data_IF_992727482821
#
_entry.id   IF_992727482821
#
_cell.length_a   1.000
_cell.length_b   1.000
_cell.length_c   1.000
_cell.angle_alpha   90.00
_cell.angle_beta   90.00
_cell.angle_gamma   90.00
#
_symmetry.space_group_name_H-M   'P 1'
#
loop_
_entity.id
_entity.type
_entity.pdbx_description
1 polymer ?
#
# COMPACT_ATOMS: atom_id res chain seq x y z
N UNK A 1 0.80 11.86 13.99
CA UNK A 1 1.70 12.41 12.44
C UNK A 1 1.47 14.17 12.49
N UNK A 2 1.37 14.72 13.02
CA UNK A 2 1.56 16.50 13.00
C UNK A 2 1.93 17.26 11.94
N UNK A 3 3.02 16.71 11.43
CA UNK A 3 3.92 17.36 10.26
C UNK A 3 2.59 16.96 9.10
N UNK A 4 2.42 15.83 8.79
CA UNK A 4 1.26 15.41 7.34
C UNK A 4 -0.02 16.12 7.56
N UNK A 5 -0.28 15.78 8.76
CA UNK A 5 -2.01 16.48 9.19
C UNK A 5 -1.65 17.82 9.36
N UNK A 6 -0.94 18.61 9.41
CA UNK A 6 -0.97 19.94 9.49
C UNK A 6 -0.39 20.43 7.91
N UNK A 7 0.10 19.51 6.90
CA UNK A 7 0.19 19.96 5.90
C UNK A 7 -0.93 20.09 4.41
N UNK A 8 -0.70 20.26 3.28
CA UNK A 8 -2.05 20.39 2.23
C UNK A 8 -2.49 18.51 2.20
N UNK A 9 -1.99 18.02 2.17
CA UNK A 9 -1.71 16.27 2.25
C UNK A 9 -3.09 15.76 3.07
N UNK A 10 -3.00 16.77 4.45
CA UNK A 10 -3.71 16.17 5.48
C UNK A 10 -4.29 14.82 6.22
N UNK A 11 -3.87 13.94 6.03
CA UNK A 11 -4.00 12.49 5.71
C UNK A 11 -3.31 11.43 5.05
N UNK A 12 -2.93 10.79 5.66
CA UNK A 12 -1.90 9.43 4.85
C UNK A 12 -2.47 8.50 4.10
N UNK A 13 -3.90 8.32 4.59
CA UNK A 13 -5.05 7.51 3.52
C UNK A 13 -4.45 6.18 3.57
N UNK A 14 -3.19 5.63 4.21
CA UNK A 14 -2.99 4.20 4.67
C UNK A 14 -1.49 4.36 5.12
N UNK A 15 -2.10 4.11 6.97
CA UNK A 15 -0.54 3.95 7.71
C UNK A 15 -0.52 2.41 7.97
N UNK A 16 0.24 1.77 7.51
CA UNK A 16 0.37 0.66 7.91
C UNK A 16 2.17 0.49 8.56
N UNK A 17 2.47 -0.48 9.27
CA UNK A 17 4.08 -0.93 9.36
C UNK A 17 4.75 -1.19 8.51
N UNK A 18 4.28 -2.18 7.01
CA UNK A 18 4.78 -2.03 6.02
C UNK A 18 4.94 -0.69 5.44
N UNK A 19 4.91 0.28 5.88
CA UNK A 19 5.04 1.82 5.16
C UNK A 19 5.74 2.53 6.39
N UNK A 20 6.12 2.17 7.26
CA UNK A 20 7.10 2.68 8.08
C UNK A 20 8.38 1.90 7.83
N UNK A 21 9.20 2.49 7.85
CA UNK A 21 10.93 2.43 7.66
C UNK A 21 12.00 3.09 8.69
N UNK A 22 12.16 2.13 9.05
CA UNK A 22 13.46 2.19 10.09
C UNK A 22 14.84 3.13 9.71
N UNK A 23 15.46 3.81 9.54
CA UNK A 23 16.97 3.86 9.64
C UNK A 23 17.62 3.25 10.04
N UNK A 24 19.05 3.00 9.71
CA UNK A 24 20.43 2.82 10.89
C UNK A 24 20.33 3.28 12.08
N UNK A 25 19.85 5.03 12.53
CA UNK A 25 19.74 5.57 13.52
C UNK A 25 18.53 4.98 14.41
N UNK A 26 17.59 3.86 13.93
CA UNK A 26 16.25 3.90 14.47
C UNK A 26 15.59 5.00 14.74
N UNK A 27 15.15 6.29 13.33
CA UNK A 27 14.63 6.88 13.57
C UNK A 27 13.88 6.32 12.25
N UNK A 28 12.40 6.68 12.82
CA UNK A 28 10.76 6.30 12.30
C UNK A 28 10.52 7.31 10.66
N UNK A 29 10.13 6.42 9.67
CA UNK A 29 10.04 7.68 8.86
C UNK A 29 8.94 6.89 8.03
N UNK A 30 7.88 7.28 7.57
CA UNK A 30 6.96 7.08 6.93
C UNK A 30 6.73 7.60 5.55
N UNK A 31 6.52 6.34 4.55
CA UNK A 31 6.36 6.43 3.54
C UNK A 31 5.18 6.47 2.72
N UNK A 32 4.82 6.24 1.23
CA UNK A 32 3.91 6.12 0.87
C UNK A 32 2.49 6.84 1.09
N UNK A 33 2.51 7.89 0.93
CA UNK A 33 1.35 9.43 1.37
C UNK A 33 1.73 10.55 0.38
N UNK A 34 0.51 10.87 0.25
CA UNK A 34 0.16 11.78 -0.64
C UNK A 34 -1.37 11.90 -1.03
N UNK A 35 -1.49 12.42 -2.29
CA UNK A 35 -2.56 12.60 -2.88
C UNK A 35 -3.36 11.28 -3.28
N UNK A 36 -4.49 11.64 -2.62
CA UNK A 36 -4.95 9.88 -2.88
C UNK A 36 -5.40 9.49 -4.28
N UNK A 37 -5.71 10.00 -5.52
CA UNK A 37 -5.78 9.95 -6.45
C UNK A 37 -4.50 9.32 -6.81
N UNK A 38 -3.45 9.85 -6.65
CA UNK A 38 -2.09 9.65 -7.04
C UNK A 38 -1.97 7.90 -6.59
N UNK A 39 -1.82 7.72 -5.05
CA UNK A 39 -1.71 6.22 -4.62
C UNK A 39 -2.66 5.41 -5.08
N UNK A 40 -4.01 5.43 -5.21
CA UNK A 40 -4.89 4.70 -5.68
C UNK A 40 -4.06 4.15 -7.03
N UNK A 41 -3.96 4.74 -8.22
CA UNK A 41 -3.29 4.30 -9.21
C UNK A 41 -2.26 3.57 -9.39
N UNK A 42 -1.81 3.73 -7.98
CA UNK A 42 -0.13 2.25 -7.84
C UNK A 42 -0.91 0.94 -6.93
N UNK A 43 -2.10 1.65 -6.31
CA UNK A 43 -2.21 0.43 -5.55
C UNK A 43 -3.14 -0.46 -6.63
N UNK A 44 -3.84 0.22 -7.57
CA UNK A 44 -4.75 -0.45 -8.55
C UNK A 44 -3.86 -1.84 -9.17
N UNK A 45 -2.80 -1.23 -9.34
CA UNK A 45 -1.88 -2.13 -9.98
C UNK A 45 -1.43 -3.11 -9.11
N UNK A 46 -1.04 -2.81 -7.73
CA UNK A 46 -0.67 -4.00 -6.83
C UNK A 46 -1.81 -4.80 -6.68
N UNK A 47 -3.38 -4.54 -6.74
CA UNK A 47 -4.08 -5.41 -6.54
C UNK A 47 -3.89 -6.37 -7.80
N UNK A 48 -4.08 -5.79 -9.10
CA UNK A 48 -4.31 -6.68 -10.44
C UNK A 48 -3.21 -7.62 -10.58
N UNK A 49 -1.94 -7.61 -10.13
CA UNK A 49 -0.80 -8.62 -10.03
C UNK A 49 -1.37 -9.23 -9.39
N UNK A 50 -1.84 -9.04 -7.79
CA UNK A 50 -1.79 -10.20 -6.61
C UNK A 50 -3.12 -11.08 -7.87
N UNK A 51 -3.83 -10.50 -8.47
CA UNK A 51 -5.06 -11.90 -8.92
C UNK A 51 -4.86 -12.21 -10.23
N UNK A 52 -3.24 -11.89 -10.77
CA UNK A 52 -2.68 -12.65 -11.51
C UNK A 52 -2.15 -13.66 -11.19
N UNK A 53 -1.73 -13.43 -10.01
CA UNK A 53 -0.73 -14.57 -9.59
C UNK A 53 -1.37 -15.98 -8.86
N UNK A 54 -2.66 -15.69 -8.31
CA UNK A 54 -3.66 -16.71 -8.09
C UNK A 54 -3.68 -17.22 -9.62
N UNK A 55 -3.37 -18.29 -9.98
CA UNK A 55 -3.68 -19.57 -11.05
C UNK A 55 -4.48 -20.24 -10.06
N UNK A 56 -5.74 -20.55 -10.90
CA UNK A 56 -7.09 -21.37 -10.91
C UNK A 56 -6.88 -22.78 -10.68
N UNK A 57 -7.16 -23.09 -9.33
CA UNK A 57 -7.16 -24.76 -9.12
C UNK A 57 -8.79 -25.07 -9.92
N UNK A 58 -8.71 -24.97 -11.37
CA UNK A 58 -9.82 -25.71 -11.68
C UNK A 58 -10.03 -27.16 -11.52
N UNK A 59 -10.71 -27.55 -10.35
CA UNK A 59 -11.05 -29.10 -10.50
C UNK A 59 -12.07 -29.40 -10.89
N UNK A 60 -11.10 -30.30 -12.13
CA UNK A 60 -11.97 -31.09 -13.07
C UNK A 60 -12.53 -32.34 -12.03
N UNK A 61 -13.64 -32.69 -11.72
CA UNK A 61 -14.01 -33.80 -11.00
C UNK A 61 -14.37 -34.59 -12.07
N UNK A 62 -14.09 -35.67 -12.73
CA UNK A 62 -14.52 -37.00 -13.71
C UNK A 62 -15.30 -37.68 -12.55
N UNK A 63 -16.57 -37.11 -12.81
CA UNK A 63 -17.62 -38.74 -12.56
C UNK A 63 -19.13 -38.42 -14.06
#
# INVERSE_FOLDING_TARGET
MVYLHNSAIKVHGHLSSSNCVIDSRFSLKITDYGPLSILDADRQMAFQSQRAASGTINHRSEK
#
